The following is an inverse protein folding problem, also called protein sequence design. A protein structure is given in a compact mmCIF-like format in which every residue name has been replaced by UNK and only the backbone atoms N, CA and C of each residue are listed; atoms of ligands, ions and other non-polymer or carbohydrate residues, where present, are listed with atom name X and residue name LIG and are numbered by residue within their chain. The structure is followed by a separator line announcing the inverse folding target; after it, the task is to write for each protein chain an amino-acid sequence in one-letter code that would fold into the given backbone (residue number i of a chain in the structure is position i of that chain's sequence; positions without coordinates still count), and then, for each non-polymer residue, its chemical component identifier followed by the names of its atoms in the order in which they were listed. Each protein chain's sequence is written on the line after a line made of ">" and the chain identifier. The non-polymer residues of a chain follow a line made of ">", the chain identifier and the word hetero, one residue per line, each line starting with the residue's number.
data_IF_143180067802
#
_entry.id   IF_143180067802
#
_cell.length_a   1.000
_cell.length_b   1.000
_cell.length_c   1.000
_cell.angle_alpha   90.00
_cell.angle_beta   90.00
_cell.angle_gamma   90.00
#
_symmetry.space_group_name_H-M   'P 1'
#
loop_
_entity.id
_entity.type
_entity.pdbx_description
1 polymer ?
#
# COMPACT_ATOMS: atom_id res chain seq x y z
N UNK A 1 17.75 -5.12 -1.83
CA UNK A 1 16.72 -5.08 -2.69
C UNK A 1 15.57 -4.26 -2.63
N UNK A 2 15.40 -4.28 -0.77
CA UNK A 2 13.97 -3.61 -0.23
C UNK A 2 14.13 -1.90 -0.96
N UNK A 3 15.17 -1.15 -1.14
CA UNK A 3 14.87 0.39 -1.37
C UNK A 3 14.60 0.35 -3.28
N UNK A 4 14.74 -0.61 -3.58
CA UNK A 4 14.44 -0.36 -5.31
C UNK A 4 13.28 -0.97 -5.49
N UNK A 5 12.55 -2.15 -5.19
CA UNK A 5 10.96 -2.18 -4.84
C UNK A 5 10.26 -1.00 -4.11
N UNK A 6 11.09 -0.79 -3.28
CA UNK A 6 9.99 0.67 -2.43
C UNK A 6 9.89 1.67 -3.62
N UNK A 7 11.01 2.04 -4.01
CA UNK A 7 10.91 3.13 -5.04
C UNK A 7 10.22 3.10 -6.33
N UNK A 8 9.83 1.91 -6.49
CA UNK A 8 9.25 1.33 -7.59
C UNK A 8 7.52 1.50 -7.26
N UNK A 9 7.23 1.22 -5.85
CA UNK A 9 5.90 1.09 -5.73
C UNK A 9 5.50 2.55 -5.75
N UNK A 10 6.11 3.01 -4.77
CA UNK A 10 6.24 4.64 -5.23
C UNK A 10 6.04 5.82 -6.08
N UNK A 11 6.90 4.99 -7.28
CA UNK A 11 6.70 6.04 -8.57
C UNK A 11 5.38 5.37 -8.89
N UNK A 12 4.80 4.39 -8.68
CA UNK A 12 3.37 4.03 -9.37
C UNK A 12 2.21 4.63 -8.44
N UNK A 13 2.41 4.67 -7.46
CA UNK A 13 1.51 5.25 -6.86
C UNK A 13 1.34 6.79 -6.86
N UNK A 14 2.04 7.76 -7.23
CA UNK A 14 2.54 8.88 -7.78
C UNK A 14 1.90 8.93 -9.25
N UNK A 15 1.79 8.20 -10.02
CA UNK A 15 1.22 8.33 -11.45
C UNK A 15 0.00 8.10 -11.75
N UNK A 16 -0.28 7.36 -10.45
CA UNK A 16 -1.96 6.97 -10.26
C UNK A 16 -2.56 7.62 -10.14
N UNK A 17 -3.51 8.40 -10.95
CA UNK A 17 -4.72 9.85 -10.87
C UNK A 17 -6.05 8.97 -10.80
N UNK A 18 -6.93 8.72 -9.79
CA UNK A 18 -7.96 8.48 -9.78
C UNK A 18 -9.22 9.53 -10.59
N UNK A 19 -9.87 9.76 -11.72
CA UNK A 19 -10.49 7.88 -11.46
C UNK A 19 -10.06 7.03 -13.05
N UNK A 20 -8.61 7.48 -13.47
CA UNK A 20 -8.36 7.08 -14.52
C UNK A 20 -7.28 5.39 -14.37
N UNK A 21 -8.35 4.74 -14.39
CA UNK A 21 -7.88 3.11 -14.43
C UNK A 21 -6.65 2.42 -15.50
N UNK A 22 -7.27 3.49 -16.48
CA UNK A 22 -5.32 3.25 -17.38
C UNK A 22 -4.35 3.31 -17.11
N UNK A 23 -4.29 4.43 -16.14
CA UNK A 23 -3.07 5.15 -15.90
C UNK A 23 -2.21 4.13 -15.20
N UNK A 24 -3.34 3.24 -14.21
CA UNK A 24 -2.15 2.53 -13.00
C UNK A 24 -1.40 1.20 -14.39
N UNK A 25 -2.21 0.90 -15.53
CA UNK A 25 -1.37 -0.41 -16.62
C UNK A 25 -0.47 0.45 -17.25
N UNK A 26 -0.26 1.91 -17.28
CA UNK A 26 0.69 2.26 -18.12
C UNK A 26 1.98 3.29 -17.10
N UNK A 27 1.74 3.29 -16.07
CA UNK A 27 2.56 3.84 -14.94
C UNK A 27 3.43 2.92 -14.67
N UNK A 28 3.26 1.69 -14.57
CA UNK A 28 4.70 0.36 -14.61
C UNK A 28 5.50 0.71 -14.75
N UNK A 29 5.16 0.85 -16.46
CA UNK A 29 5.91 0.77 -17.52
C UNK A 29 6.67 1.86 -17.42
N UNK A 30 6.57 3.09 -17.01
CA UNK A 30 7.12 4.85 -17.06
C UNK A 30 8.23 4.40 -15.92
N UNK A 31 7.45 3.87 -14.70
CA UNK A 31 8.22 3.62 -13.84
C UNK A 31 9.72 2.88 -14.06
N UNK A 32 9.58 1.96 -14.35
CA UNK A 32 10.43 0.36 -14.50
C UNK A 32 11.51 1.54 -15.49
N UNK A 33 11.03 2.29 -16.81
CA UNK A 33 12.28 2.82 -17.13
C UNK A 33 12.76 3.94 -16.66
N UNK A 34 12.18 4.66 -15.72
CA UNK A 34 12.62 5.78 -14.75
C UNK A 34 13.55 5.06 -13.54
N UNK A 35 13.55 3.98 -13.29
CA UNK A 35 14.51 2.79 -12.02
C UNK A 35 15.46 2.10 -13.15
N UNK A 36 15.31 2.08 -14.35
CA UNK A 36 16.42 1.04 -15.06
C UNK A 36 16.10 -0.65 -14.90
N UNK A 37 14.65 -0.62 -14.55
CA UNK A 37 14.43 -1.94 -14.43
C UNK A 37 13.84 -2.82 -15.75
N UNK A 38 13.86 -3.80 -15.56
CA UNK A 38 13.56 -5.05 -16.66
C UNK A 38 11.92 -4.97 -16.92
N UNK A 39 11.57 -4.07 -17.44
CA UNK A 39 10.07 -4.05 -17.99
C UNK A 39 9.53 -5.87 -18.39
N UNK A 40 10.28 -6.23 -19.01
CA UNK A 40 10.36 -7.46 -20.00
C UNK A 40 10.09 -8.43 -18.69
N UNK A 41 10.92 -8.22 -17.55
CA UNK A 41 11.23 -9.27 -16.34
C UNK A 41 9.62 -9.20 -15.45
N UNK A 42 9.33 -7.78 -15.09
CA UNK A 42 8.07 -7.66 -14.50
C UNK A 42 6.67 -7.68 -15.42
N UNK A 43 6.72 -7.88 -16.62
CA UNK A 43 5.71 -8.37 -17.35
C UNK A 43 5.93 -9.81 -17.55
N UNK A 44 6.62 -10.72 -17.68
CA UNK A 44 6.87 -12.38 -17.29
C UNK A 44 6.67 -12.77 -16.18
N UNK A 45 6.90 -12.19 -15.14
CA UNK A 45 6.29 -12.43 -13.94
C UNK A 45 4.96 -12.15 -13.40
N UNK A 46 3.88 -11.05 -14.19
CA UNK A 46 2.86 -10.81 -14.49
C UNK A 46 2.19 -12.04 -14.78
N UNK A 47 2.15 -12.16 -16.15
CA UNK A 47 1.81 -13.08 -17.00
C UNK A 47 2.06 -14.54 -16.92
N UNK A 48 2.53 -14.96 -16.40
CA UNK A 48 2.78 -16.29 -15.40
C UNK A 48 1.70 -16.40 -13.91
N UNK A 49 1.26 -15.30 -13.96
CA UNK A 49 0.18 -15.76 -12.84
C UNK A 49 0.72 -16.03 -11.35
N UNK A 50 2.53 -15.75 -11.30
CA UNK A 50 2.72 -15.67 -10.05
C UNK A 50 2.62 -14.17 -9.29
N UNK A 51 2.66 -13.11 -10.05
CA UNK A 51 1.33 -12.20 -9.08
C UNK A 51 0.26 -12.41 -8.39
N UNK A 52 -0.52 -13.18 -8.96
CA UNK A 52 -2.03 -14.25 -8.22
C UNK A 52 -1.70 -15.01 -6.79
N UNK A 53 -0.86 -15.37 -6.90
CA UNK A 53 -0.21 -16.51 -6.02
C UNK A 53 0.49 -15.57 -4.93
N UNK A 54 1.28 -13.97 -5.38
CA UNK A 54 2.01 -13.27 -3.96
C UNK A 54 0.63 -12.41 -3.41
N UNK A 55 -0.34 -12.00 -4.47
CA UNK A 55 -1.80 -11.74 -3.89
C UNK A 55 -2.32 -12.42 -2.70
N UNK A 56 -2.80 -13.79 -2.85
CA UNK A 56 -2.97 -14.60 -2.37
C UNK A 56 -2.76 -14.81 -0.54
N UNK A 57 -1.40 -14.99 -1.05
CA UNK A 57 -0.21 -14.85 0.18
C UNK A 57 -0.42 -13.50 1.18
N UNK A 58 -0.12 -12.46 0.20
CA UNK A 58 -0.16 -11.10 1.19
C UNK A 58 -2.24 -11.15 1.73
N UNK A 59 -3.10 -11.73 1.12
CA UNK A 59 -4.17 -11.87 1.84
C UNK A 59 -4.53 -12.28 2.58
N UNK A 60 -3.36 -13.28 3.16
CA UNK A 60 -3.42 -14.43 4.35
C UNK A 60 -2.44 -13.75 5.06
N UNK A 61 -1.18 -12.87 4.77
CA UNK A 61 -1.11 -12.19 5.57
C UNK A 61 -1.60 -10.93 6.58
N UNK A 62 -2.63 -10.64 5.37
CA UNK A 62 -4.20 -9.39 6.37
C UNK A 62 -4.65 -9.95 6.60
N UNK A 63 -5.20 -11.41 6.23
CA UNK A 63 -6.29 -11.48 7.13
C UNK A 63 -5.85 -12.14 8.94
N UNK A 64 -4.56 -12.29 8.81
CA UNK A 64 -3.42 -13.12 10.70
C UNK A 64 -3.56 -11.87 11.18
N UNK A 65 -3.50 -10.49 10.57
CA UNK A 65 -3.73 -9.11 11.52
C UNK A 65 -4.08 -9.47 12.54
N UNK A 66 -3.37 -9.19 13.46
CA UNK A 66 -3.94 -8.89 15.22
C UNK A 66 -4.55 -7.53 15.70
N UNK A 67 -6.33 -7.73 15.41
CA UNK A 67 -7.49 -7.30 15.33
C UNK A 67 -7.49 -7.23 13.73
N UNK A 68 -8.48 -7.45 13.13
CA UNK A 68 -8.98 -7.39 11.98
C UNK A 68 -9.04 -6.07 11.58
N UNK A 69 -8.68 -5.93 10.18
CA UNK A 69 -8.12 -4.26 10.13
C UNK A 69 -9.69 -3.90 9.26
N UNK A 70 -10.17 -2.52 9.53
CA UNK A 70 -11.43 -2.11 9.14
C UNK A 70 -11.52 -1.22 8.41
N UNK A 71 -10.03 -0.20 8.06
CA UNK A 71 -10.07 0.26 6.77
C UNK A 71 -8.85 0.32 6.51
N UNK A 72 -8.11 0.94 4.87
CA UNK A 72 -6.81 1.45 4.41
C UNK A 72 -6.76 2.37 4.53
N UNK A 73 -5.44 2.76 4.48
CA UNK A 73 -4.26 2.35 4.76
C UNK A 73 -4.17 2.09 6.50
N UNK A 74 -3.84 -0.04 6.94
CA UNK A 74 -3.36 -0.17 8.06
C UNK A 74 -2.26 -0.04 8.36
N UNK A 75 -1.88 0.69 9.40
CA UNK A 75 -0.78 1.08 10.08
C UNK A 75 -0.11 0.61 11.19
N UNK A 76 1.31 -0.52 11.28
CA UNK A 76 1.44 -1.20 12.40
C UNK A 76 3.00 -0.81 12.66
N UNK A 77 3.39 -0.97 13.87
CA UNK A 77 4.55 -0.49 14.03
C UNK A 77 4.62 -1.45 15.74
N UNK A 78 6.06 -2.77 15.59
CA UNK A 78 5.65 -3.38 16.81
C UNK A 78 4.55 -3.90 16.75
N UNK A 79 4.26 -5.22 15.95
CA UNK A 79 2.59 -5.47 15.78
C UNK A 79 1.76 -4.66 16.61
N UNK A 80 1.84 -3.45 17.18
CA UNK A 80 0.75 -2.36 17.31
C UNK A 80 0.57 -1.87 16.45
N UNK A 81 -1.11 -1.85 16.37
CA UNK A 81 -1.64 -1.01 15.39
C UNK A 81 -1.92 0.55 15.74
N UNK A 82 -1.74 1.60 15.07
CA UNK A 82 -1.80 2.92 14.98
C UNK A 82 -3.05 4.00 15.19
N UNK A 83 -4.04 2.87 14.22
CA UNK A 83 -5.30 3.53 13.84
C UNK A 83 -5.49 4.56 13.48
N UNK A 84 -6.43 5.55 13.84
CA UNK A 84 -6.76 7.18 13.35
C UNK A 84 -5.30 8.15 13.54
N UNK A 85 -4.45 7.38 14.29
CA UNK A 85 -3.41 7.97 14.32
C UNK A 85 -1.70 7.43 13.32
N UNK A 86 -1.86 7.06 12.54
CA UNK A 86 -1.02 6.66 12.06
C UNK A 86 -0.41 7.08 10.74
N UNK A 87 -0.93 9.07 11.19
CA UNK A 87 -0.18 9.75 10.19
C UNK A 87 1.17 9.86 11.09
N UNK A 88 0.93 9.82 12.36
CA UNK A 88 2.28 9.87 13.61
C UNK A 88 2.98 8.98 13.45
N UNK A 89 2.94 8.07 12.63
CA UNK A 89 3.97 7.14 12.50
C UNK A 89 5.34 7.28 13.18
N UNK A 90 5.84 8.28 12.40
CA UNK A 90 7.08 8.64 12.71
C UNK A 90 8.01 9.01 14.21
N UNK A 91 6.50 9.46 14.75
CA UNK A 91 6.68 9.23 16.32
C UNK A 91 6.63 8.26 17.05
N UNK A 92 5.58 7.04 17.20
CA UNK A 92 5.49 5.59 16.88
C UNK A 92 7.19 4.38 16.67
N UNK A 93 7.29 5.00 15.25
CA UNK A 93 9.06 4.23 14.77
C UNK A 93 10.31 4.93 16.26
N UNK A 94 9.91 6.27 16.52
CA UNK A 94 11.10 6.82 17.06
C UNK A 94 10.79 5.96 18.68
N UNK A 95 9.92 6.19 19.38
CA UNK A 95 9.46 5.52 20.77
C UNK A 95 9.96 4.00 20.82
N UNK A 96 9.65 3.22 19.24
CA UNK A 96 10.20 1.86 19.56
C UNK A 96 11.37 1.30 19.34
N UNK A 97 11.89 3.02 18.62
CA UNK A 97 13.66 2.77 18.59
C UNK A 97 14.59 2.29 20.30
N UNK A 98 15.01 1.02 19.87
CA UNK A 98 15.56 0.86 21.02
C UNK A 98 17.38 0.82 21.16
N UNK A 99 17.84 1.76 20.01
CA UNK A 99 19.45 1.81 19.80
C UNK A 99 19.59 3.33 20.91
N UNK A 100 21.20 2.89 21.48
CA UNK A 100 21.99 4.22 21.88
C UNK A 100 21.69 5.69 21.87
N UNK A 101 21.35 5.94 20.27
CA UNK A 101 21.59 7.57 20.10
C UNK A 101 20.04 7.45 19.11
N UNK A 102 19.76 8.05 19.44
CA UNK A 102 18.08 8.54 18.57
C UNK A 102 18.22 9.33 17.54
N UNK A 103 17.85 9.19 16.48
CA UNK A 103 17.94 9.97 14.99
C UNK A 103 17.89 10.98 15.44
N UNK A 104 18.05 12.06 14.31
CA UNK A 104 17.93 13.49 14.39
C UNK A 104 16.34 13.56 14.25
N UNK A 105 15.92 13.22 13.26
CA UNK A 105 14.54 12.99 12.75
C UNK A 105 13.33 12.77 13.73
N UNK A 106 13.69 11.96 14.97
CA UNK A 106 12.84 12.07 16.21
C UNK A 106 12.94 12.81 16.91
N UNK A 107 13.84 13.95 16.98
CA UNK A 107 13.14 15.60 17.76
C UNK A 107 12.47 16.18 17.18
N UNK A 108 12.22 15.97 15.85
CA UNK A 108 11.89 17.20 15.07
C UNK A 108 10.47 16.65 14.63
N UNK A 109 9.67 15.67 15.22
CA UNK A 109 8.64 15.15 15.07
C UNK A 109 7.69 15.05 16.84
N UNK A 110 7.79 15.69 17.35
CA UNK A 110 6.75 15.74 18.48
C UNK A 110 5.69 15.26 18.08
N UNK A 111 4.85 14.18 19.13
CA UNK A 111 3.17 14.14 18.61
C UNK A 111 2.73 14.90 18.40
N UNK A 112 2.10 15.12 17.48
CA UNK A 112 1.45 16.28 17.06
C UNK A 112 0.25 15.26 16.91
N UNK A 113 -0.51 15.34 17.87
CA UNK A 113 -2.18 14.81 18.03
C UNK A 113 -2.83 15.27 16.78
N UNK A 114 -2.84 14.48 15.66
CA UNK A 114 -3.67 14.32 14.32
C UNK A 114 -4.88 14.61 15.17
N UNK A 115 -6.10 15.37 14.85
CA UNK A 115 -7.66 15.36 14.62
C UNK A 115 -7.59 13.76 14.18
N UNK A 116 -8.46 12.87 15.55
CA UNK A 116 -8.53 11.96 14.66
C UNK A 116 -10.22 11.61 13.84
N UNK A 117 -10.89 12.91 14.02
CA UNK A 117 -12.06 13.17 13.58
C UNK A 117 -11.55 13.43 12.13
N UNK A 118 -10.48 13.89 11.46
CA UNK A 118 -9.75 14.24 9.99
C UNK A 118 -9.34 13.27 9.44
N UNK A 119 -8.53 12.40 10.25
CA UNK A 119 -7.64 11.29 9.89
C UNK A 119 -8.58 9.88 9.41
N UNK A 120 -9.57 9.84 10.07
CA UNK A 120 -10.76 9.00 9.62
C UNK A 120 -11.40 9.14 8.67
N UNK A 121 -11.45 10.81 8.18
CA UNK A 121 -12.59 10.72 7.20
C UNK A 121 -11.90 10.49 5.97
N UNK A 122 -10.37 10.24 5.77
CA UNK A 122 -9.48 10.38 4.72
C UNK A 122 -8.95 8.85 4.44
N UNK A 123 -10.11 7.84 5.04
CA UNK A 123 -9.62 6.07 5.28
C UNK A 123 -10.77 5.41 4.15
N UNK A 124 -10.07 3.87 3.78
CA UNK A 124 -11.48 3.80 2.74
C UNK A 124 -11.29 2.19 3.42
N UNK A 125 -13.12 2.01 4.05
CA UNK A 125 -13.56 1.61 5.15
C UNK A 125 -13.79 -0.13 4.59
N UNK A 126 -13.58 -1.36 5.11
CA UNK A 126 -13.86 -2.50 4.36
C UNK A 126 -15.41 -2.42 3.81
N UNK A 127 -16.17 -1.63 4.78
CA UNK A 127 -17.48 -2.05 5.04
C UNK A 127 -17.93 -1.27 3.03
N UNK A 128 -17.64 -0.35 2.57
CA UNK A 128 -17.58 0.65 1.57
C UNK A 128 -17.45 0.06 0.56
N UNK A 129 -18.35 -1.34 0.09
CA UNK A 129 -18.76 -1.67 -1.66
C UNK A 129 -19.46 -0.75 -2.11
N UNK A 130 -18.50 -0.02 -3.12
CA UNK A 130 -18.71 0.62 -4.48
C UNK A 130 -19.60 -0.17 -4.82
N UNK A 131 -21.47 0.53 -5.12
CA UNK A 131 -22.19 -0.19 -5.81
C UNK A 131 -21.47 -0.07 -7.39
N UNK A 132 -21.20 -0.87 -8.02
CA UNK A 132 -20.57 -0.85 -8.73
C UNK A 132 -21.62 -0.53 -10.53
N UNK A 133 -21.68 0.11 -10.69
CA UNK A 133 -22.28 0.34 -12.11
C UNK A 133 -21.60 -0.10 -13.09
N UNK A 134 -22.49 -0.99 -13.71
CA UNK A 134 -21.83 -1.95 -14.65
C UNK A 134 -21.64 -1.33 -16.32
N UNK A 135 -21.25 0.09 -16.35
CA UNK A 135 -21.01 0.26 -17.57
C UNK A 135 -19.93 0.65 -17.86
N UNK A 136 -19.43 -0.06 -18.13
CA UNK A 136 -17.79 -0.70 -19.01
C UNK A 136 -17.35 -1.74 -18.84
N UNK A 137 -17.41 -2.16 -20.47
CA UNK A 137 -16.82 -3.39 -20.69
C UNK A 137 -15.35 -3.81 -20.27
N UNK A 138 -14.49 -4.05 -19.60
CA UNK A 138 -13.44 -4.62 -18.90
C UNK A 138 -13.14 -4.91 -17.81
N UNK A 139 -14.14 -6.20 -17.88
CA UNK A 139 -13.96 -7.31 -16.28
C UNK A 139 -12.68 -8.04 -16.86
N UNK A 140 -11.37 -7.44 -16.12
CA UNK A 140 -10.64 -8.89 -16.03
C UNK A 140 -11.52 -10.17 -15.39
N UNK A 141 -11.66 -10.79 -16.25
CA UNK A 141 -11.57 -12.23 -15.93
C UNK A 141 -10.98 -13.17 -15.54
N UNK A 142 -11.58 -13.30 -13.89
CA UNK A 142 -10.38 -14.83 -13.36
C UNK A 142 -11.44 -15.79 -13.84
N UNK A 143 -10.76 -16.57 -14.59
CA UNK A 143 -11.17 -17.92 -15.17
C UNK A 143 -11.02 -18.50 -13.89
N UNK A 144 -12.75 -19.19 -13.56
CA UNK A 144 -12.39 -20.75 -12.07
C UNK A 144 -11.15 -21.78 -13.09
N UNK A 145 -10.81 -22.01 -12.17
CA UNK A 145 -9.82 -23.25 -11.88
C UNK A 145 -10.67 -24.10 -12.82
N UNK A 146 -10.46 -24.98 -13.87
CA UNK A 146 -10.37 -26.21 -14.22
C UNK A 146 -9.64 -27.23 -13.73
#
# INVERSE_FOLDING_TARGET
>A
MQKKHFNFIKCVEKQYKAPDRNGAEESWEVCSGKLRLSAQSIKKCYDSGHGKKLVLQNEKETDHLRLPHEYVPWVVVDDTPLLGDYESFIHYVCMAYKGKSLPKTCSSHPNTSINKDTSLQSVCHASEERSGDSSGKHQMKMEPLA
#
